data_IF_588448013065
#
_entry.id   IF_588448013065
#
_cell.length_a   1.000
_cell.length_b   1.000
_cell.length_c   1.000
_cell.angle_alpha   90.00
_cell.angle_beta   90.00
_cell.angle_gamma   90.00
#
_symmetry.space_group_name_H-M   'P 1'
#
loop_
_entity.id
_entity.type
_entity.pdbx_description
1 polymer ?
#
# COMPACT_ATOMS: atom_id res chain seq x y z
N UNK A 1 13.50 17.16 -13.05
CA UNK A 1 11.67 17.37 -13.10
C UNK A 1 11.32 15.52 -12.86
N UNK A 2 11.46 15.22 -11.42
CA UNK A 2 10.71 13.73 -11.26
C UNK A 2 9.25 13.94 -11.29
N UNK A 3 8.66 13.42 -12.58
CA UNK A 3 7.35 13.36 -13.26
C UNK A 3 6.43 12.52 -12.03
N UNK A 4 6.08 13.99 -11.35
CA UNK A 4 4.81 13.16 -10.14
C UNK A 4 3.95 12.08 -10.91
N UNK A 5 4.01 10.59 -10.12
CA UNK A 5 3.10 9.81 -10.33
C UNK A 5 1.71 9.67 -10.40
N UNK A 6 1.70 9.75 -11.18
CA UNK A 6 -0.20 9.64 -11.89
C UNK A 6 -0.81 8.42 -11.36
N UNK A 7 -1.89 8.43 -10.52
CA UNK A 7 -2.66 7.08 -10.34
C UNK A 7 -2.91 6.51 -11.03
N UNK A 8 -3.67 5.23 -11.51
CA UNK A 8 -4.21 4.56 -12.82
C UNK A 8 -5.74 4.36 -11.83
N UNK A 9 -5.70 4.05 -10.96
CA UNK A 9 -7.63 3.75 -9.69
C UNK A 9 -7.36 4.75 -9.02
N UNK A 10 -9.05 5.00 -8.44
CA UNK A 10 -9.43 5.69 -7.66
C UNK A 10 -9.16 5.78 -5.96
N UNK A 11 -9.35 6.86 -5.54
CA UNK A 11 -8.97 6.21 -3.82
C UNK A 11 -9.88 5.78 -3.35
N UNK A 12 -11.34 5.74 -3.92
CA UNK A 12 -12.60 4.90 -3.33
C UNK A 12 -11.71 3.04 -3.60
N UNK A 13 -11.70 2.72 -4.70
CA UNK A 13 -10.86 1.53 -5.35
C UNK A 13 -9.68 1.22 -4.38
N UNK A 14 -8.73 1.75 -3.66
CA UNK A 14 -7.46 1.44 -2.86
C UNK A 14 -8.38 1.63 -1.81
N UNK A 15 -9.47 2.17 -1.27
CA UNK A 15 -9.74 2.02 0.49
C UNK A 15 -10.90 0.48 0.31
N UNK A 16 -11.12 0.04 -0.79
CA UNK A 16 -12.32 -0.90 -0.58
C UNK A 16 -11.42 -1.98 -0.43
N UNK A 17 -9.64 -2.83 -0.79
CA UNK A 17 -8.47 -3.82 -0.51
C UNK A 17 -8.54 -3.68 0.78
N UNK A 18 -8.50 -4.93 1.22
CA UNK A 18 -7.93 -5.28 2.60
C UNK A 18 -6.07 -5.99 2.59
N UNK A 19 -5.84 -4.59 2.09
CA UNK A 19 -3.83 -4.39 1.82
C UNK A 19 -3.38 -5.73 2.84
N UNK A 20 -3.86 -5.55 4.04
CA UNK A 20 -3.38 -6.50 5.32
C UNK A 20 -4.18 -7.23 6.13
N UNK A 21 -5.10 -8.32 5.19
CA UNK A 21 -5.59 -9.12 5.69
C UNK A 21 -4.22 -10.44 6.02
N UNK A 22 -3.84 -10.51 7.60
CA UNK A 22 -3.35 -11.73 7.80
C UNK A 22 -4.84 -12.47 8.98
N UNK A 23 -4.87 -13.69 8.67
CA UNK A 23 -5.53 -14.51 9.52
C UNK A 23 -5.69 -15.12 10.57
N UNK A 24 -4.85 -14.96 11.38
CA UNK A 24 -4.18 -15.69 12.69
C UNK A 24 -3.78 -14.58 13.55
N UNK A 25 -4.00 -13.41 13.04
CA UNK A 25 -3.60 -12.29 14.01
C UNK A 25 -4.97 -11.08 14.40
N UNK A 26 -4.94 -10.98 16.24
CA UNK A 26 -5.90 -9.90 16.62
C UNK A 26 -5.37 -8.41 16.02
N UNK A 27 -5.99 -8.12 14.90
CA UNK A 27 -6.40 -6.63 14.37
C UNK A 27 -7.06 -5.81 14.96
N UNK A 28 -7.16 -5.52 16.03
CA UNK A 28 -7.80 -4.33 16.49
C UNK A 28 -7.82 -2.67 16.09
N UNK A 29 -8.68 -1.84 15.97
CA UNK A 29 -8.43 -0.68 16.09
C UNK A 29 -8.31 -0.02 14.86
N UNK A 30 -8.29 -0.96 13.51
CA UNK A 30 -7.67 -0.48 12.25
C UNK A 30 -8.20 0.83 11.90
N UNK A 31 -7.36 1.50 11.00
CA UNK A 31 -7.40 2.54 10.24
C UNK A 31 -6.88 2.64 8.91
N UNK A 32 -7.67 2.93 7.58
CA UNK A 32 -7.44 2.88 6.74
C UNK A 32 -8.29 4.38 5.86
N UNK A 33 -6.97 5.33 5.39
CA UNK A 33 -7.09 6.37 4.75
C UNK A 33 -6.25 6.34 3.54
N UNK A 34 -6.56 7.46 2.75
CA UNK A 34 -5.47 7.56 1.80
C UNK A 34 -5.17 9.19 2.15
N UNK A 35 -3.83 9.73 2.07
CA UNK A 35 -3.47 10.42 2.66
C UNK A 35 -2.43 11.25 2.00
N UNK A 36 -1.72 12.72 1.98
CA UNK A 36 -0.35 13.48 1.40
C UNK A 36 0.57 13.53 2.33
N UNK A 37 2.09 12.67 1.85
CA UNK A 37 2.35 12.71 3.07
C UNK A 37 3.27 13.89 3.59
N UNK A 38 3.71 14.22 4.82
CA UNK A 38 4.18 15.57 4.81
C UNK A 38 5.90 15.75 5.34
N UNK A 39 6.32 14.52 5.53
CA UNK A 39 7.85 13.63 5.96
C UNK A 39 7.69 12.83 4.95
N UNK A 40 9.34 12.26 4.17
CA UNK A 40 9.62 11.06 4.16
C UNK A 40 8.76 10.17 4.90
N UNK A 41 8.49 8.50 3.73
CA UNK A 41 8.25 7.59 4.30
C UNK A 41 8.95 6.55 3.92
N UNK A 42 8.69 5.22 4.23
CA UNK A 42 8.62 4.29 3.28
C UNK A 42 7.70 3.41 3.14
N UNK A 43 7.93 3.45 1.87
CA UNK A 43 6.66 2.22 1.32
C UNK A 43 6.88 1.10 1.70
N UNK A 44 5.96 0.09 2.27
CA UNK A 44 6.28 -1.14 2.25
C UNK A 44 6.06 -1.85 1.12
N UNK A 45 6.17 -1.53 -0.05
CA UNK A 45 5.51 -2.22 -1.08
C UNK A 45 4.41 -3.63 -1.29
N UNK A 46 4.16 -3.09 -2.53
CA UNK A 46 2.79 -4.60 -2.66
C UNK A 46 3.13 -4.87 -4.34
N UNK A 47 3.40 -6.42 -4.75
CA UNK A 47 3.63 -6.96 -6.02
C UNK A 47 4.80 -6.75 -6.25
N UNK A 48 5.61 -6.06 -5.69
CA UNK A 48 7.14 -5.36 -6.16
C UNK A 48 8.36 -5.83 -5.48
N UNK A 49 7.68 -5.98 -4.24
CA UNK A 49 9.20 -6.59 -3.59
C UNK A 49 10.19 -5.84 -3.00
N UNK A 50 10.35 -4.48 -3.95
CA UNK A 50 11.52 -3.27 -3.60
C UNK A 50 10.09 -2.46 -2.23
N UNK A 51 11.07 -2.30 -1.12
CA UNK A 51 11.16 -0.85 -0.01
C UNK A 51 11.15 0.25 -0.85
N UNK A 52 10.49 1.38 -1.17
CA UNK A 52 11.14 2.14 -1.66
C UNK A 52 10.65 3.61 -1.05
N UNK A 53 11.31 4.90 -1.23
CA UNK A 53 10.97 5.95 -0.36
C UNK A 53 9.63 6.63 -0.96
N UNK A 54 8.83 7.50 -0.22
CA UNK A 54 7.84 8.50 -0.63
C UNK A 54 8.53 9.57 0.35
N UNK A 55 8.54 10.59 -1.14
CA UNK A 55 8.68 11.99 -0.98
C UNK A 55 7.97 12.59 0.15
N UNK A 56 8.11 13.72 0.42
CA UNK A 56 7.07 14.48 1.22
C UNK A 56 6.22 15.06 -0.27
N UNK A 57 4.93 15.43 0.26
CA UNK A 57 3.80 15.37 -0.50
C UNK A 57 3.33 14.34 -1.67
N UNK A 58 3.86 13.58 -1.40
CA UNK A 58 3.71 11.51 -1.91
C UNK A 58 1.77 12.09 -2.03
N UNK A 59 1.03 11.39 -2.72
CA UNK A 59 -0.06 10.31 -2.30
C UNK A 59 0.54 9.12 -1.98
N UNK A 60 -0.91 8.55 -0.70
CA UNK A 60 -0.07 7.63 -0.52
C UNK A 60 -1.41 6.85 0.67
N UNK A 61 -1.78 5.49 0.66
CA UNK A 61 -2.59 4.77 1.82
C UNK A 61 -1.49 4.49 2.89
N UNK A 62 -2.50 5.12 4.01
CA UNK A 62 -2.05 4.75 5.46
C UNK A 62 -2.69 3.90 6.20
N UNK A 63 -2.36 2.83 6.52
CA UNK A 63 -2.89 2.18 7.76
C UNK A 63 -2.35 1.88 8.83
N UNK A 64 -3.30 2.15 10.31
CA UNK A 64 -2.54 2.04 11.11
C UNK A 64 -3.10 1.21 12.41
N UNK A 65 -2.94 0.29 13.25
CA UNK A 65 -3.83 -1.04 13.63
C UNK A 65 -3.16 -1.38 15.00
N UNK A 66 -4.02 -1.76 15.52
CA UNK A 66 -3.15 -2.44 16.94
C UNK A 66 -2.93 -3.76 16.55
N UNK A 67 -1.73 -4.29 16.73
CA UNK A 67 -1.25 -5.62 16.05
C UNK A 67 -0.71 -6.20 17.63
N UNK A 68 -1.01 -7.27 18.07
CA UNK A 68 -0.42 -8.12 19.27
C UNK A 68 -0.33 -6.96 20.44
N UNK A 69 -1.09 -5.97 19.90
CA UNK A 69 -1.42 -4.80 21.75
C UNK A 69 -0.18 -3.81 21.32
N UNK A 70 0.11 -4.18 20.27
CA UNK A 70 1.11 -2.94 19.50
C UNK A 70 0.99 -2.23 18.66
N UNK A 71 1.31 -0.70 18.16
CA UNK A 71 0.14 0.45 17.85
C UNK A 71 1.44 -0.02 16.40
N UNK A 72 1.46 -0.27 15.01
CA UNK A 72 1.68 -0.03 13.63
C UNK A 72 1.24 0.55 13.22
N UNK A 73 2.01 1.07 11.99
CA UNK A 73 1.63 1.95 11.20
C UNK A 73 2.07 1.46 9.45
N UNK A 74 1.70 1.44 8.29
CA UNK A 74 2.12 1.46 6.98
C UNK A 74 1.71 2.38 6.14
N UNK A 75 2.83 2.69 4.99
CA UNK A 75 2.35 3.51 4.20
C UNK A 75 2.75 2.90 2.91
N UNK A 76 1.93 3.13 1.83
CA UNK A 76 1.87 1.97 0.69
C UNK A 76 1.83 3.21 -0.86
N UNK A 77 2.27 3.54 -1.84
CA UNK A 77 2.60 4.34 -2.60
C UNK A 77 1.18 4.03 -3.78
N UNK A 78 0.68 4.87 -4.01
CA UNK A 78 -0.29 4.43 -5.40
C UNK A 78 0.30 3.98 -6.30
N UNK A 79 1.71 3.74 -6.85
CA UNK A 79 2.50 3.19 -7.93
C UNK A 79 1.79 1.47 -7.41
N UNK A 80 2.70 1.25 -6.12
CA UNK A 80 2.11 -0.22 -5.75
C UNK A 80 0.76 -0.83 -5.48
N UNK A 81 -0.10 0.51 -5.03
CA UNK A 81 -1.38 0.14 -4.92
C UNK A 81 -2.16 -0.41 -6.63
N UNK A 82 -1.50 0.63 -7.75
CA UNK A 82 -1.89 0.64 -9.10
C UNK A 82 -1.55 -1.28 -9.10
N UNK A 83 -0.34 -1.14 -9.47
CA UNK A 83 0.11 -2.52 -9.90
C UNK A 83 -0.70 -3.75 -9.11
N UNK A 84 -0.89 -3.68 -7.57
CA UNK A 84 -1.74 -5.01 -7.08
C UNK A 84 -3.11 -5.00 -7.57
N UNK A 85 -3.72 -3.81 -7.58
CA UNK A 85 -5.01 -3.51 -8.68
C UNK A 85 -5.08 -4.13 -9.99
N UNK A 86 -3.95 -3.96 -10.57
CA UNK A 86 -3.85 -4.32 -12.25
C UNK A 86 -3.62 -5.56 -12.00
N UNK A 87 -2.88 -6.39 -11.13
CA UNK A 87 -2.72 -8.03 -10.84
C UNK A 87 -3.99 -8.56 -10.59
N UNK A 88 -4.56 -8.26 -10.05
CA UNK A 88 -6.26 -8.82 -9.20
C UNK A 88 -7.20 -8.85 -10.10
N UNK A 89 -6.93 -7.56 -11.05
CA UNK A 89 -8.15 -7.18 -11.64
C UNK A 89 -7.75 -7.97 -13.22
N UNK A 90 -6.82 -9.07 -13.21
CA UNK A 90 -5.65 -9.11 -14.31
C UNK A 90 -5.57 -8.73 -15.72
N UNK A 91 -5.37 -7.42 -15.49
CA UNK A 91 -4.87 -6.49 -16.30
C UNK A 91 -3.46 -6.07 -16.26
N UNK A 92 -2.38 -7.25 -15.04
CA UNK A 92 -1.29 -7.40 -15.24
C UNK A 92 -0.93 -8.98 -14.96
N UNK A 93 -0.11 -9.10 -15.45
CA UNK A 93 0.54 -10.62 -15.12
C UNK A 93 1.05 -10.83 -14.17
N UNK A 94 0.84 -12.01 -13.07
CA UNK A 94 1.76 -11.89 -11.69
C UNK A 94 3.07 -11.64 -12.55
N UNK A 95 3.68 -10.92 -11.53
CA UNK A 95 5.58 -10.76 -11.28
C UNK A 95 5.80 -12.32 -10.57
N UNK A 96 6.74 -13.33 -11.38
CA UNK A 96 6.47 -14.55 -11.21
C UNK A 96 7.23 -14.29 -9.88
N UNK A 97 6.54 -14.87 -8.79
CA UNK A 97 7.34 -15.14 -7.33
C UNK A 97 7.17 -16.70 -7.30
N UNK A 98 8.35 -16.85 -7.52
CA UNK A 98 9.37 -17.95 -7.43
C UNK A 98 9.10 -18.48 -6.16
N UNK A 99 7.65 -19.84 -6.13
CA UNK A 99 7.68 -20.54 -5.37
C UNK A 99 8.89 -21.35 -4.66
N UNK A 100 9.39 -21.35 -3.73
CA UNK A 100 10.63 -22.10 -3.20
C UNK A 100 10.20 -22.82 -2.25
#
# INVERSE_FOLDING_TARGET
MEQAYRPRHSDEEYLREEWWEDRDVDLRQRTLRMVTTRKPHGCVGNGHGEQHELPSGSRALYESCLYDGEWVQCWLCCRCMDAWLDFINGRAAPSPQEEG
#
